data_IF_647363403124
#
_entry.id   IF_647363403124
#
_cell.length_a   1.000
_cell.length_b   1.000
_cell.length_c   1.000
_cell.angle_alpha   90.00
_cell.angle_beta   90.00
_cell.angle_gamma   90.00
#
_symmetry.space_group_name_H-M   'P 1'
#
loop_
_entity.id
_entity.type
_entity.pdbx_description
1 polymer ?
#
# COMPACT_ATOMS: atom_id res chain seq x y z
N UNK A 1 5.83 -22.48 -0.04
CA UNK A 1 5.56 -21.81 1.25
C UNK A 1 5.72 -20.22 0.83
N UNK A 2 4.93 -19.93 -0.45
CA UNK A 2 5.20 -18.40 -0.50
C UNK A 2 3.59 -17.54 -1.51
N UNK A 3 3.05 -17.36 -0.43
CA UNK A 3 1.55 -17.05 -1.08
C UNK A 3 1.76 -15.50 -0.58
N UNK A 4 1.65 -14.70 -1.15
CA UNK A 4 2.09 -12.99 -0.98
C UNK A 4 2.66 -12.27 -2.29
N UNK A 5 2.12 -12.29 -3.59
CA UNK A 5 2.60 -10.81 -4.48
C UNK A 5 1.83 -11.23 -5.85
N UNK A 6 0.55 -11.37 -4.97
CA UNK A 6 -0.87 -11.13 -6.24
C UNK A 6 0.02 -9.80 -7.06
N UNK A 7 -1.06 -8.82 -6.64
CA UNK A 7 -1.18 -7.33 -7.58
C UNK A 7 -0.01 -6.57 -7.94
N UNK A 8 1.03 -6.47 -6.58
CA UNK A 8 1.93 -5.73 -6.48
C UNK A 8 3.51 -6.40 -7.06
N UNK A 9 3.10 -7.82 -7.84
CA UNK A 9 4.18 -8.16 -8.15
C UNK A 9 5.01 -7.60 -9.02
N UNK A 10 4.39 -6.67 -9.81
CA UNK A 10 5.40 -5.77 -11.22
C UNK A 10 5.75 -4.37 -10.49
N UNK A 11 5.39 -4.71 -9.46
CA UNK A 11 6.07 -3.29 -8.65
C UNK A 11 7.13 -3.69 -7.54
N UNK A 12 7.59 -4.71 -7.24
CA UNK A 12 8.70 -5.34 -6.72
C UNK A 12 9.87 -5.09 -7.85
N UNK A 13 10.94 -5.14 -6.79
CA UNK A 13 12.88 -4.59 -7.50
C UNK A 13 13.44 -6.01 -7.67
N UNK A 14 12.49 -6.59 -6.27
CA UNK A 14 13.49 -8.16 -6.34
C UNK A 14 13.76 -8.21 -4.70
N UNK A 15 13.88 -7.44 -4.23
CA UNK A 15 14.20 -7.66 -2.60
C UNK A 15 12.98 -7.09 -1.39
N UNK A 16 11.93 -7.36 -2.64
CA UNK A 16 10.84 -6.58 -1.27
C UNK A 16 9.88 -5.16 -1.07
N UNK A 17 10.91 -4.12 -1.83
CA UNK A 17 11.00 -3.23 -2.23
C UNK A 17 10.18 -2.71 -3.27
N UNK A 18 9.57 -1.57 -3.23
CA UNK A 18 9.01 -0.94 -4.90
C UNK A 18 9.93 -0.51 -5.27
N UNK A 19 9.99 -1.00 -6.98
CA UNK A 19 10.93 -0.07 -7.77
C UNK A 19 10.96 1.33 -8.25
N UNK A 20 9.79 1.91 -7.58
CA UNK A 20 9.74 3.68 -7.53
C UNK A 20 9.94 3.92 -6.19
N UNK A 21 10.40 3.38 -5.12
CA UNK A 21 10.99 4.17 -3.74
C UNK A 21 11.87 4.86 -3.88
N UNK A 22 12.14 5.98 -3.51
CA UNK A 22 13.39 6.80 -3.08
C UNK A 22 13.93 6.15 -2.16
N UNK A 23 14.85 5.67 -1.89
CA UNK A 23 15.26 5.41 -0.50
C UNK A 23 16.25 7.12 0.63
N UNK A 24 16.46 8.01 -0.89
CA UNK A 24 17.12 9.10 -0.14
C UNK A 24 16.00 9.94 0.56
N UNK A 25 15.18 10.06 -0.11
CA UNK A 25 13.79 11.29 0.30
C UNK A 25 12.62 10.12 0.83
N UNK A 26 12.99 9.24 1.16
CA UNK A 26 11.63 8.28 1.43
C UNK A 26 10.31 8.10 0.85
N UNK A 27 10.31 9.31 -0.60
CA UNK A 27 9.08 8.92 -1.06
C UNK A 27 8.71 8.29 -2.97
N UNK A 28 7.78 8.05 -3.12
CA UNK A 28 7.32 7.88 -4.37
C UNK A 28 7.55 8.57 -5.75
N UNK A 29 8.63 8.07 -6.76
CA UNK A 29 9.23 8.33 -7.70
C UNK A 29 8.27 8.84 -9.17
N UNK A 30 7.03 8.07 -8.70
CA UNK A 30 5.77 8.34 -9.49
C UNK A 30 4.64 8.79 -8.64
N UNK A 31 4.83 9.17 -7.90
CA UNK A 31 3.42 9.69 -6.64
C UNK A 31 2.12 10.23 -7.12
N UNK A 32 2.18 11.20 -8.11
CA UNK A 32 1.17 11.72 -8.87
C UNK A 32 0.28 10.30 -9.78
N UNK A 33 1.08 9.87 -9.78
CA UNK A 33 1.02 8.55 -11.40
C UNK A 33 1.32 7.45 -10.89
N UNK A 34 1.03 6.97 -9.61
CA UNK A 34 1.31 6.01 -8.87
C UNK A 34 -0.16 5.11 -9.61
N UNK A 35 -0.11 3.86 -9.75
CA UNK A 35 -1.06 3.03 -10.25
C UNK A 35 -2.43 2.97 -8.87
N UNK A 36 -3.54 2.46 -9.66
CA UNK A 36 -5.09 2.60 -8.76
C UNK A 36 -4.48 1.25 -7.28
N UNK A 37 -3.60 0.10 -7.14
CA UNK A 37 -3.08 -0.34 -6.07
C UNK A 37 -2.28 0.32 -5.15
N UNK A 38 -1.96 1.41 -5.45
CA UNK A 38 -1.18 2.08 -4.47
C UNK A 38 -1.69 3.41 -3.76
N UNK A 39 -3.25 3.57 -4.59
CA UNK A 39 -4.19 4.60 -4.45
C UNK A 39 -5.24 4.20 -3.41
N UNK A 40 -4.93 4.69 -1.66
CA UNK A 40 -6.06 4.50 -0.48
C UNK A 40 -7.01 4.50 -1.06
N UNK A 41 -7.76 5.77 -1.29
CA UNK A 41 -9.12 6.25 -2.04
C UNK A 41 -9.79 5.25 -2.83
N UNK A 42 -9.11 4.77 -4.03
CA UNK A 42 -9.21 3.63 -4.75
C UNK A 42 -9.56 2.19 -4.50
N UNK A 43 -8.85 1.99 -3.50
CA UNK A 43 -8.52 0.75 -3.04
C UNK A 43 -9.89 0.35 -2.01
N UNK A 44 -9.89 1.53 -1.90
CA UNK A 44 -11.32 1.63 -0.51
C UNK A 44 -12.61 1.16 -1.08
N UNK A 45 -12.76 2.36 -2.40
CA UNK A 45 -13.61 1.96 -3.46
C UNK A 45 -13.91 0.79 -3.88
N UNK A 46 -13.26 0.13 -4.06
CA UNK A 46 -13.35 -1.66 -5.26
C UNK A 46 -12.85 -2.40 -4.06
N UNK A 47 -12.59 -2.50 -3.20
CA UNK A 47 -12.22 -3.76 -2.38
C UNK A 47 -12.79 -3.80 -0.42
N UNK A 48 -13.27 -2.74 -0.27
CA UNK A 48 -13.38 -2.85 1.24
C UNK A 48 -14.77 -1.43 1.53
N UNK A 49 -15.27 -0.58 0.53
CA UNK A 49 -16.32 0.24 0.86
C UNK A 49 -17.49 -0.77 1.36
N UNK A 50 -17.73 -2.47 0.63
CA UNK A 50 -19.12 -2.91 1.51
C UNK A 50 -18.67 -3.41 2.72
N UNK A 51 -17.79 -3.36 3.26
CA UNK A 51 -16.80 -3.84 4.56
C UNK A 51 -16.61 -2.90 5.78
N UNK A 52 -16.55 -2.00 5.32
CA UNK A 52 -16.05 -0.71 6.19
C UNK A 52 -16.55 0.76 5.59
N UNK A 53 -17.07 1.69 7.01
CA UNK A 53 -17.28 3.05 6.54
C UNK A 53 -15.44 3.56 6.00
N UNK A 54 -15.43 4.68 4.99
CA UNK A 54 -14.08 5.42 5.06
C UNK A 54 -13.05 5.43 6.61
N UNK A 55 -13.85 5.88 7.65
CA UNK A 55 -13.40 6.07 8.61
C UNK A 55 -12.96 5.38 9.45
N UNK A 56 -13.69 4.13 9.86
CA UNK A 56 -12.98 2.51 10.10
C UNK A 56 -11.91 2.13 9.42
N UNK A 57 -11.97 2.24 8.22
CA UNK A 57 -10.96 1.92 7.12
C UNK A 57 -9.75 2.65 7.35
N UNK A 58 -9.41 3.82 7.36
CA UNK A 58 -8.50 4.97 7.76
C UNK A 58 -8.02 4.23 9.37
N UNK A 59 -8.80 4.14 10.21
CA UNK A 59 -8.11 3.33 11.54
C UNK A 59 -7.66 2.82 11.74
N UNK A 60 -7.93 1.53 10.78
CA UNK A 60 -7.45 -0.11 11.00
C UNK A 60 -6.19 0.44 9.74
N UNK A 61 -6.23 1.60 9.12
CA UNK A 61 -4.65 1.35 8.40
C UNK A 61 -3.79 2.29 8.79
N UNK A 62 -4.23 2.87 9.71
CA UNK A 62 -3.27 4.19 10.86
C UNK A 62 -3.33 2.86 12.08
N UNK A 63 -3.61 2.19 12.65
CA UNK A 63 -3.37 0.89 13.54
C UNK A 63 -2.63 -0.07 12.74
N UNK A 64 -2.25 -0.63 11.93
CA UNK A 64 -1.24 -1.04 10.64
C UNK A 64 0.19 -0.68 10.77
N UNK A 65 0.10 0.34 10.59
CA UNK A 65 1.13 1.42 10.43
C UNK A 65 2.02 1.25 11.97
N UNK A 66 1.24 2.02 12.74
CA UNK A 66 1.65 2.14 14.18
C UNK A 66 2.24 0.42 15.01
N UNK A 67 1.71 -0.60 14.32
CA UNK A 67 2.43 -1.51 14.73
C UNK A 67 3.40 -2.11 14.19
N UNK A 68 3.50 -1.79 12.51
CA UNK A 68 4.57 -2.38 11.65
C UNK A 68 6.15 -1.02 12.17
N UNK A 69 6.01 -0.05 12.33
CA UNK A 69 6.78 1.10 13.38
C UNK A 69 7.31 0.63 14.62
N UNK A 70 6.81 -0.43 14.84
CA UNK A 70 7.00 -0.72 16.54
C UNK A 70 8.21 -2.36 16.50
N UNK A 71 8.30 -2.95 14.92
CA UNK A 71 8.98 -3.93 14.55
C UNK A 71 10.69 -3.67 14.97
#
# INVERSE_FOLDING_TARGET
MSTGRGETQCLDRGDGICRHYQTDSHLCAIYDKRPQICRVEDQYLLNYQSQYSWQEFIALNQAACLILNKL
#
